data_IF_382020030631
#
_entry.id   IF_382020030631
#
_cell.length_a   1.000
_cell.length_b   1.000
_cell.length_c   1.000
_cell.angle_alpha   90.00
_cell.angle_beta   90.00
_cell.angle_gamma   90.00
#
_symmetry.space_group_name_H-M   'P 1'
#
loop_
_entity.id
_entity.type
_entity.pdbx_description
1 polymer ?
#
# COMPACT_ATOMS: atom_id res chain seq x y z
N UNK A 1 -21.39 -9.00 -7.25
CA UNK A 1 -20.13 -9.31 -7.64
C UNK A 1 -19.68 -7.59 -8.19
N UNK A 2 -20.86 -6.76 -9.25
CA UNK A 2 -20.84 -5.26 -9.76
C UNK A 2 -20.58 -4.50 -8.71
N UNK A 3 -21.05 -4.30 -7.57
CA UNK A 3 -21.06 -3.54 -6.39
C UNK A 3 -19.22 -2.70 -6.20
N UNK A 4 -18.49 -4.28 -5.80
CA UNK A 4 -17.18 -3.84 -5.50
C UNK A 4 -16.32 -3.30 -6.47
N UNK A 5 -16.52 -4.18 -7.43
CA UNK A 5 -15.85 -3.61 -8.91
C UNK A 5 -16.23 -2.23 -9.16
N UNK A 6 -17.03 -1.75 -8.74
CA UNK A 6 -17.54 -0.16 -9.28
C UNK A 6 -17.23 0.50 -8.13
N UNK A 7 -16.99 0.25 -6.56
CA UNK A 7 -16.45 0.63 -5.30
C UNK A 7 -15.04 1.04 -5.94
N UNK A 8 -14.04 0.32 -6.42
CA UNK A 8 -12.88 0.28 -6.56
C UNK A 8 -12.28 1.41 -7.40
N UNK A 9 -13.35 1.04 -8.80
CA UNK A 9 -12.91 2.13 -9.78
C UNK A 9 -13.15 3.71 -9.27
N UNK A 10 -14.48 3.69 -8.56
CA UNK A 10 -15.07 5.17 -7.92
C UNK A 10 -13.57 5.81 -7.42
N UNK A 11 -13.07 5.16 -6.49
CA UNK A 11 -11.82 5.12 -5.77
C UNK A 11 -10.79 5.36 -6.10
N UNK A 12 -10.26 4.94 -6.93
CA UNK A 12 -8.98 5.17 -8.43
C UNK A 12 -9.18 6.69 -8.86
N UNK A 13 -10.85 6.79 -9.33
CA UNK A 13 -10.81 8.25 -10.04
C UNK A 13 -11.23 8.78 -9.66
N UNK A 14 -11.56 8.84 -8.44
CA UNK A 14 -11.28 9.93 -7.06
C UNK A 14 -10.08 10.09 -7.30
N UNK A 15 -9.06 9.23 -6.42
CA UNK A 15 -7.53 9.35 -6.25
C UNK A 15 -6.84 10.47 -7.23
N UNK A 16 -7.41 10.18 -8.51
CA UNK A 16 -6.63 10.95 -9.33
C UNK A 16 -7.20 12.06 -9.79
N UNK A 17 -8.84 12.09 -9.68
CA UNK A 17 -8.90 13.76 -9.42
C UNK A 17 -8.55 13.99 -8.53
N UNK A 18 -7.04 13.86 -7.40
CA UNK A 18 -6.78 14.49 -6.45
C UNK A 18 -7.65 14.83 -5.11
N UNK A 19 -8.80 13.68 -5.22
CA UNK A 19 -9.72 13.80 -3.79
C UNK A 19 -9.24 12.86 -3.15
N UNK A 20 -8.80 12.62 -1.59
CA UNK A 20 -8.99 11.38 -0.49
C UNK A 20 -9.80 10.17 -0.61
N UNK A 21 -9.59 9.53 -0.28
CA UNK A 21 -10.30 8.46 0.27
C UNK A 21 -10.48 8.80 1.76
N UNK A 22 -12.36 8.33 2.28
CA UNK A 22 -12.13 8.32 3.43
C UNK A 22 -11.93 6.82 4.05
N UNK A 23 -11.98 7.25 5.27
CA UNK A 23 -11.64 6.01 6.23
C UNK A 23 -12.30 4.86 6.31
N UNK A 24 -13.78 5.15 6.29
CA UNK A 24 -14.88 4.37 5.69
C UNK A 24 -14.37 3.33 4.37
N UNK A 25 -13.87 4.41 3.34
CA UNK A 25 -13.87 3.73 2.24
C UNK A 25 -12.35 2.63 2.11
N UNK A 26 -11.33 3.11 3.19
CA UNK A 26 -10.24 2.50 3.00
C UNK A 26 -10.53 0.99 4.08
N UNK A 27 -11.49 1.49 4.65
CA UNK A 27 -11.86 -0.15 5.89
C UNK A 27 -12.64 -1.22 5.04
N UNK A 28 -13.48 -0.84 3.94
CA UNK A 28 -14.13 -1.40 2.89
C UNK A 28 -12.65 -2.38 2.12
N UNK A 29 -12.14 -1.50 1.87
CA UNK A 29 -10.80 -2.02 0.76
C UNK A 29 -10.01 -2.76 1.32
N UNK A 30 -10.34 -2.97 2.76
CA UNK A 30 -9.31 -3.55 3.55
C UNK A 30 -9.80 -4.91 3.47
N UNK A 31 -11.30 -5.17 3.64
CA UNK A 31 -11.68 -6.11 3.62
C UNK A 31 -12.55 -7.14 2.61
N UNK A 32 -11.97 -6.61 1.46
CA UNK A 32 -12.60 -7.16 0.39
C UNK A 32 -12.06 -8.95 0.24
N UNK A 33 -12.86 -9.59 -0.62
CA UNK A 33 -13.14 -10.75 -0.52
C UNK A 33 -11.86 -11.10 -1.64
N UNK A 34 -11.06 -12.41 -1.29
CA UNK A 34 -9.69 -12.60 -2.53
C UNK A 34 -9.76 -12.37 -3.58
N UNK A 35 -11.09 -12.51 -4.04
CA UNK A 35 -11.35 -12.55 -6.04
C UNK A 35 -11.45 -11.55 -6.13
N UNK A 36 -11.48 -10.07 -5.27
CA UNK A 36 -11.31 -8.86 -6.01
C UNK A 36 -9.80 -8.52 -5.83
N UNK A 37 -8.96 -8.55 -5.13
CA UNK A 37 -7.69 -8.61 -5.17
C UNK A 37 -6.79 -8.18 -6.47
N UNK A 38 -6.75 -8.59 -7.48
CA UNK A 38 -6.74 -8.42 -8.86
C UNK A 38 -6.94 -7.01 -9.39
N UNK A 39 -8.26 -6.85 -9.35
CA UNK A 39 -9.05 -5.11 -9.55
C UNK A 39 -8.86 -4.36 -8.54
N UNK A 40 -8.27 -4.43 -7.63
CA UNK A 40 -8.00 -3.59 -6.82
C UNK A 40 -6.05 -3.50 -6.57
N UNK A 41 -5.45 -4.30 -7.12
CA UNK A 41 -4.17 -4.22 -7.22
C UNK A 41 -4.27 -3.28 -8.57
N UNK A 42 -4.84 -3.60 -9.92
CA UNK A 42 -5.01 -3.13 -11.37
C UNK A 42 -5.48 -1.49 -10.65
N UNK A 43 -6.17 -1.30 -10.46
CA UNK A 43 -6.90 0.17 -9.63
C UNK A 43 -5.44 1.09 -9.12
N UNK A 44 -4.82 0.31 -8.06
CA UNK A 44 -3.34 1.17 -7.51
C UNK A 44 -2.77 0.98 -8.42
N UNK A 45 -2.19 0.27 -9.20
CA UNK A 45 -1.15 -0.10 -10.35
C UNK A 45 -1.36 1.56 -11.08
N UNK A 46 -2.66 1.59 -11.66
CA UNK A 46 -3.36 2.45 -12.66
C UNK A 46 -2.66 4.12 -11.93
N UNK A 47 -3.09 4.16 -10.43
CA UNK A 47 -2.85 5.10 -9.80
C UNK A 47 -1.30 5.51 -9.48
N UNK A 48 -0.45 4.55 -9.54
CA UNK A 48 1.31 4.64 -9.67
C UNK A 48 1.87 5.21 -10.94
N UNK A 49 0.70 4.28 -12.07
CA UNK A 49 1.38 4.70 -13.41
C UNK A 49 0.71 6.33 -13.98
N UNK A 50 -0.30 6.70 -13.37
CA UNK A 50 -0.82 7.91 -13.79
C UNK A 50 0.54 9.55 -13.14
N UNK A 51 0.81 8.38 -11.87
CA UNK A 51 1.32 9.60 -11.22
C UNK A 51 3.43 9.92 -11.25
N UNK A 52 3.28 8.66 -11.91
CA UNK A 52 4.99 8.27 -11.54
C UNK A 52 5.02 7.62 -13.02
N UNK A 53 4.59 7.53 -13.69
CA UNK A 53 4.83 6.58 -15.08
C UNK A 53 5.77 5.46 -15.01
N UNK A 54 6.19 4.95 -15.97
CA UNK A 54 7.06 3.51 -15.65
C UNK A 54 8.40 3.28 -14.63
N UNK A 55 8.91 4.58 -14.53
CA UNK A 55 10.13 4.89 -13.73
C UNK A 55 9.90 4.25 -12.49
N UNK A 56 11.12 3.77 -12.43
CA UNK A 56 11.56 3.23 -11.03
C UNK A 56 12.66 3.61 -10.57
N UNK A 57 12.37 3.99 -8.82
CA UNK A 57 13.29 4.54 -8.43
C UNK A 57 14.36 3.76 -7.49
N UNK A 58 15.67 3.65 -7.50
CA UNK A 58 16.61 2.20 -6.95
C UNK A 58 17.51 3.31 -5.48
N UNK A 59 16.99 2.70 -4.67
CA UNK A 59 17.66 3.11 -3.40
C UNK A 59 18.35 1.80 -2.91
N UNK A 60 19.59 2.47 -2.29
CA UNK A 60 20.59 1.59 -1.48
C UNK A 60 20.29 1.57 -0.11
N UNK A 61 19.93 0.90 0.79
CA UNK A 61 19.98 1.05 1.94
C UNK A 61 20.72 0.22 2.63
N UNK A 62 21.74 1.27 3.88
CA UNK A 62 23.16 0.40 4.54
C UNK A 62 22.73 0.47 5.43
N UNK A 63 23.12 -1.10 6.24
CA UNK A 63 22.41 -1.11 7.81
C UNK A 63 23.83 -0.52 8.58
N UNK A 64 23.45 0.61 9.21
CA UNK A 64 24.47 1.38 10.02
C UNK A 64 24.22 0.91 11.83
N UNK A 65 23.00 -0.02 11.86
CA UNK A 65 22.96 0.05 13.45
C UNK A 65 23.23 -1.34 13.49
N UNK A 66 23.19 -1.82 12.65
CA UNK A 66 24.13 -3.81 12.93
C UNK A 66 23.88 -3.99 14.86
N UNK A 67 23.26 -4.99 15.21
CA UNK A 67 23.39 -5.05 16.26
C UNK A 67 23.84 -4.14 18.24
N UNK A 68 23.49 -2.84 17.62
CA UNK A 68 23.48 -1.75 18.28
C UNK A 68 22.25 -0.88 18.90
N UNK A 69 21.31 -1.92 18.66
CA UNK A 69 19.78 -1.28 18.77
C UNK A 69 19.75 -1.62 20.56
N UNK A 70 19.07 -0.48 21.01
CA UNK A 70 18.75 -0.77 22.49
C UNK A 70 16.92 -0.90 22.53
N UNK A 71 16.49 -0.88 21.63
CA UNK A 71 15.12 -1.38 22.03
C UNK A 71 14.93 -2.87 21.79
N UNK A 72 13.28 -3.04 22.52
CA UNK A 72 12.86 -4.52 22.61
C UNK A 72 12.01 -4.77 21.71
N UNK A 73 12.37 -4.94 20.49
CA UNK A 73 10.54 -5.09 19.48
C UNK A 73 10.79 -6.42 19.08
N UNK A 74 9.93 -6.91 19.39
CA UNK A 74 9.93 -8.73 19.53
C UNK A 74 10.01 -9.22 17.99
N UNK A 75 9.39 -8.46 17.24
CA UNK A 75 9.32 -8.76 15.65
C UNK A 75 10.44 -8.53 14.77
N UNK A 76 11.68 -7.36 15.26
CA UNK A 76 12.74 -6.89 14.88
C UNK A 76 13.93 -7.89 15.31
N UNK A 77 14.81 -8.53 14.56
CA UNK A 77 16.30 -9.17 14.55
C UNK A 77 16.80 -8.42 14.65
N UNK A 78 17.16 -7.02 15.12
CA UNK A 78 18.08 -6.10 15.56
C UNK A 78 17.70 -6.07 17.13
N UNK A 79 17.15 -6.02 17.46
CA UNK A 79 17.16 -6.14 18.56
C UNK A 79 17.41 -6.29 19.89
N UNK A 80 18.39 -5.63 20.73
CA UNK A 80 19.49 -6.25 21.44
C UNK A 80 18.93 -7.68 22.54
N UNK A 81 17.52 -7.45 22.70
CA UNK A 81 16.93 -8.55 23.68
C UNK A 81 16.67 -10.15 23.04
N UNK A 82 17.36 -10.06 22.35
CA UNK A 82 17.05 -11.78 21.28
C UNK A 82 18.32 -12.36 20.86
#
# INVERSE_FOLDING_TARGET
>A
MEHTQNLILKLRNSVIDGKKIMKSDAIKLFNLDDKFLGELSEAANFITRHFHGAKIDVEELANIKKNFCSEDCSFCAQSAFF
#
